data_IF_006503426001
#
_entry.id   IF_006503426001
#
_cell.length_a   1.000
_cell.length_b   1.000
_cell.length_c   1.000
_cell.angle_alpha   90.00
_cell.angle_beta   90.00
_cell.angle_gamma   90.00
#
_symmetry.space_group_name_H-M   'P 1'
#
loop_
_entity.id
_entity.type
_entity.pdbx_description
1 polymer ?
#
# COMPACT_ATOMS: atom_id res chain seq x y z
N UNK A 1 39.58 13.20 -2.85
CA UNK A 1 38.81 11.87 -2.50
C UNK A 1 37.69 11.97 -1.87
N UNK A 2 36.73 11.30 -2.69
CA UNK A 2 35.41 11.39 -2.01
C UNK A 2 35.05 10.17 -1.05
N UNK A 3 35.06 10.33 0.49
CA UNK A 3 35.05 8.96 1.13
C UNK A 3 33.38 8.52 1.14
N UNK A 4 32.73 7.84 0.32
CA UNK A 4 31.10 7.90 0.35
C UNK A 4 31.36 6.41 1.87
N UNK A 5 30.57 7.07 2.58
CA UNK A 5 30.35 6.14 3.74
C UNK A 5 29.95 4.92 3.53
N UNK A 6 29.92 3.42 3.93
CA UNK A 6 29.59 2.38 4.05
C UNK A 6 28.24 2.58 4.22
N UNK A 7 27.56 2.30 3.19
CA UNK A 7 25.83 1.66 3.59
C UNK A 7 26.07 1.14 4.98
N UNK A 8 24.97 1.51 6.18
CA UNK A 8 24.41 0.44 7.31
C UNK A 8 23.45 -0.79 6.57
N UNK A 9 23.62 -1.85 7.09
CA UNK A 9 22.96 -2.87 7.07
C UNK A 9 21.46 -2.51 6.69
N UNK A 10 20.84 -2.15 7.67
CA UNK A 10 19.29 -1.34 7.58
C UNK A 10 18.94 -0.41 6.15
N UNK A 11 20.14 0.16 6.09
CA UNK A 11 20.10 1.17 4.42
C UNK A 11 20.36 0.14 3.06
N UNK A 12 20.93 -1.04 3.16
CA UNK A 12 20.73 -1.99 2.03
C UNK A 12 19.45 -2.75 2.43
N UNK A 13 19.12 -3.00 3.47
CA UNK A 13 17.96 -4.06 3.45
C UNK A 13 16.75 -2.69 3.03
N UNK A 14 16.85 -2.05 3.51
CA UNK A 14 15.72 -0.71 3.28
C UNK A 14 15.74 -0.86 1.56
N UNK A 15 16.56 -0.57 0.94
CA UNK A 15 17.00 -0.60 -0.71
C UNK A 15 16.74 -1.30 -1.22
N UNK A 16 17.20 -2.41 -0.72
CA UNK A 16 16.64 -3.91 -1.47
C UNK A 16 15.12 -4.20 -1.38
N UNK A 17 14.63 -3.81 0.01
CA UNK A 17 13.01 -3.82 0.02
C UNK A 17 12.09 -2.99 -1.03
N UNK A 18 12.86 -1.99 -1.29
CA UNK A 18 12.25 -0.74 -2.39
C UNK A 18 12.32 -1.02 -3.29
N UNK A 19 13.69 -1.91 -4.50
CA UNK A 19 14.18 -2.41 -5.49
C UNK A 19 13.74 -3.06 -5.84
N UNK A 20 13.00 -4.18 -4.86
CA UNK A 20 12.09 -5.31 -4.97
C UNK A 20 10.67 -4.78 -5.25
N UNK A 21 9.96 -3.85 -4.57
CA UNK A 21 8.73 -3.34 -4.97
C UNK A 21 8.79 -2.84 -6.20
N UNK A 22 9.77 -2.05 -7.14
CA UNK A 22 9.60 -1.66 -8.23
C UNK A 22 9.76 -2.61 -9.06
N UNK A 23 10.08 -3.59 -9.11
CA UNK A 23 10.44 -5.04 -9.86
C UNK A 23 9.17 -5.60 -9.73
N UNK A 24 8.53 -6.00 -8.55
CA UNK A 24 7.56 -6.50 -8.19
C UNK A 24 6.10 -5.90 -9.15
N UNK A 25 6.23 -4.47 -8.94
CA UNK A 25 5.35 -4.02 -10.22
C UNK A 25 5.28 -3.61 -11.72
N UNK A 26 6.72 -4.17 -11.98
CA UNK A 26 6.79 -3.81 -13.49
C UNK A 26 6.86 -5.67 -13.60
N UNK A 27 6.69 -6.37 -12.76
CA UNK A 27 6.92 -7.87 -13.34
C UNK A 27 5.24 -7.92 -14.22
N UNK A 28 5.63 -8.87 -15.32
CA UNK A 28 3.89 -9.11 -16.35
C UNK A 28 3.30 -10.31 -15.92
N UNK A 29 3.99 -11.25 -14.99
CA UNK A 29 3.48 -12.40 -14.18
C UNK A 29 2.79 -11.67 -12.61
N UNK A 30 2.18 -12.35 -12.40
CA UNK A 30 1.60 -11.90 -10.60
C UNK A 30 3.25 -12.10 -9.90
N UNK A 31 3.58 -11.78 -9.11
CA UNK A 31 4.59 -11.18 -8.34
C UNK A 31 4.41 -12.20 -6.97
N UNK A 32 4.62 -13.31 -7.27
CA UNK A 32 4.86 -14.17 -6.48
C UNK A 32 6.14 -14.09 -5.40
N UNK A 33 6.16 -13.20 -4.42
CA UNK A 33 7.85 -13.06 -4.13
C UNK A 33 8.67 -14.53 -3.57
N UNK A 34 9.30 -14.82 -3.63
CA UNK A 34 10.76 -15.77 -3.76
C UNK A 34 10.59 -16.41 -2.39
N UNK A 35 9.58 -16.02 -1.00
CA UNK A 35 8.84 -16.76 -0.43
C UNK A 35 7.13 -17.39 -0.78
N UNK A 36 7.07 -16.34 -1.78
CA UNK A 36 5.38 -17.40 -2.08
C UNK A 36 4.56 -16.17 -1.62
N UNK A 37 4.82 -14.87 -0.84
CA UNK A 37 3.70 -13.53 -0.46
C UNK A 37 3.39 -13.22 -1.39
N UNK A 38 2.34 -12.21 -1.67
CA UNK A 38 2.00 -11.06 -2.52
C UNK A 38 2.16 -9.56 -2.54
N UNK A 39 1.83 -9.07 -3.21
CA UNK A 39 1.89 -7.35 -2.85
C UNK A 39 0.51 -6.44 -3.08
N UNK A 40 0.04 -6.19 -2.08
CA UNK A 40 -0.85 -5.36 -2.07
C UNK A 40 -0.90 -4.43 -2.07
N UNK A 41 -1.24 -2.79 -3.03
CA UNK A 41 -1.06 -1.97 -2.98
C UNK A 41 -2.29 -1.11 -2.34
N UNK A 42 -2.09 0.21 -1.68
CA UNK A 42 -2.67 1.08 -1.11
C UNK A 42 -3.00 2.69 -2.16
N UNK A 43 -4.19 2.35 -2.86
CA UNK A 43 -4.10 3.52 -3.74
C UNK A 43 -5.64 4.12 -3.60
N UNK A 44 -5.86 5.18 -3.43
CA UNK A 44 -7.33 5.60 -3.22
C UNK A 44 -7.13 6.47 -4.64
N UNK A 45 -8.32 5.63 -5.38
CA UNK A 45 -8.61 6.12 -6.50
C UNK A 45 -9.81 6.51 -6.32
N UNK A 46 -10.95 6.90 -7.47
CA UNK A 46 -12.38 6.98 -7.69
C UNK A 46 -13.39 6.07 -7.28
N UNK A 47 -12.95 4.74 -6.42
CA UNK A 47 -13.91 3.47 -6.43
C UNK A 47 -14.39 3.49 -4.81
N UNK A 48 -15.49 3.12 -4.80
CA UNK A 48 -16.21 3.07 -3.62
C UNK A 48 -15.40 1.75 -2.73
N UNK A 49 -15.21 1.75 -1.45
CA UNK A 49 -14.99 0.31 -0.46
C UNK A 49 -13.15 0.78 -0.61
N UNK A 50 -12.64 -1.04 -0.24
CA UNK A 50 -11.53 -0.61 0.26
C UNK A 50 -10.61 -0.50 -0.77
N UNK A 51 -9.41 0.55 -0.92
CA UNK A 51 -8.40 1.08 -1.90
C UNK A 51 -7.72 -0.01 -1.57
N UNK A 52 -7.44 -1.13 -1.47
CA UNK A 52 -6.62 -2.19 -1.76
C UNK A 52 -6.68 -2.75 -3.31
N UNK A 53 -5.88 -2.80 -3.89
CA UNK A 53 -5.26 -3.79 -5.34
C UNK A 53 -4.45 -4.48 -5.40
N UNK A 54 -4.53 -5.71 -5.93
CA UNK A 54 -3.11 -6.79 -6.39
C UNK A 54 -3.21 -6.41 -7.97
N UNK A 55 -1.68 -6.87 -8.25
CA UNK A 55 -1.21 -6.58 -9.50
C UNK A 55 -1.95 -8.22 -9.92
N UNK A 56 -2.63 -8.60 -11.36
CA UNK A 56 -2.86 -9.69 -11.95
C UNK A 56 -3.69 -10.41 -11.52
N UNK A 57 -4.91 -9.95 -10.54
CA UNK A 57 -6.20 -10.41 -10.23
C UNK A 57 -7.03 -10.08 -10.89
N UNK A 58 -8.60 -10.31 -11.40
CA UNK A 58 -9.39 -9.76 -12.44
C UNK A 58 -10.21 -9.24 -11.23
N UNK A 59 -9.93 -9.72 -9.28
CA UNK A 59 -10.53 -8.75 -8.41
C UNK A 59 -10.28 -7.67 -8.12
N UNK A 60 -10.66 -6.35 -8.63
CA UNK A 60 -10.37 -5.20 -7.97
C UNK A 60 -11.90 -4.64 -8.22
N UNK A 61 -11.70 -3.79 -6.96
CA UNK A 61 -11.55 -3.86 -5.91
C UNK A 61 -11.79 -5.10 -5.17
N UNK A 62 -10.60 -5.06 -3.62
CA UNK A 62 -10.70 -6.19 -3.02
C UNK A 62 -11.96 -5.92 -2.61
N UNK A 63 -13.33 -7.53 -2.64
CA UNK A 63 -14.12 -7.18 -1.65
C UNK A 63 -13.74 -7.07 -0.07
N UNK A 64 -14.71 -7.00 1.08
CA UNK A 64 -14.58 -7.08 2.24
C UNK A 64 -14.13 -8.94 2.87
N UNK A 65 -13.53 -9.32 3.16
CA UNK A 65 -13.23 -10.78 3.71
C UNK A 65 -12.42 -11.51 2.78
N UNK A 66 -12.23 -10.91 1.85
CA UNK A 66 -11.13 -11.32 0.66
C UNK A 66 -9.97 -11.43 1.05
N UNK A 67 -9.46 -10.81 1.93
CA UNK A 67 -8.44 -11.16 2.66
C UNK A 67 -8.39 -11.44 4.24
N UNK A 68 -7.63 -11.66 4.88
CA UNK A 68 -8.04 -11.89 6.40
C UNK A 68 -7.83 -10.29 7.35
N UNK A 69 -8.39 -9.74 6.80
CA UNK A 69 -7.99 -7.98 7.57
C UNK A 69 -9.51 -8.19 8.92
N UNK A 70 -8.94 -7.71 10.09
CA UNK A 70 -9.69 -7.13 11.17
C UNK A 70 -10.97 -5.94 10.36
N UNK A 71 -11.74 -6.66 10.55
CA UNK A 71 -13.25 -5.51 10.48
C UNK A 71 -13.27 -4.12 10.42
N UNK A 72 -12.46 -3.69 11.49
CA UNK A 72 -12.17 -2.35 12.25
C UNK A 72 -11.26 -1.69 11.50
N UNK A 73 -10.04 -2.44 10.99
CA UNK A 73 -9.32 -2.09 10.21
C UNK A 73 -10.24 -1.96 8.26
N UNK A 74 -10.79 -2.68 8.46
CA UNK A 74 -11.26 -2.76 6.61
C UNK A 74 -12.57 -1.39 7.10
N UNK A 75 -13.00 -1.25 8.02
CA UNK A 75 -14.11 0.05 8.27
C UNK A 75 -13.23 1.58 8.28
N UNK A 76 -12.10 1.25 8.57
CA UNK A 76 -11.34 2.59 8.97
C UNK A 76 -10.81 2.94 7.28
N UNK A 77 -10.30 1.96 6.53
CA UNK A 77 -9.97 2.17 5.24
C UNK A 77 -11.04 2.65 4.42
N UNK A 78 -12.08 1.40 4.06
CA UNK A 78 -13.39 2.79 3.43
C UNK A 78 -13.42 4.16 3.75
N UNK A 79 -13.70 4.27 5.33
CA UNK A 79 -13.59 5.83 5.90
C UNK A 79 -12.53 6.59 4.78
N UNK A 80 -11.65 6.45 5.52
CA UNK A 80 -10.01 6.82 4.97
C UNK A 80 -10.47 7.22 3.38
N UNK A 81 -10.52 6.14 2.58
CA UNK A 81 -10.97 6.37 0.76
C UNK A 81 -12.11 7.39 0.76
N UNK A 82 -13.55 7.15 1.37
CA UNK A 82 -14.09 7.84 1.24
C UNK A 82 -14.07 9.32 1.40
N UNK A 83 -13.04 9.27 2.47
CA UNK A 83 -13.02 11.32 2.24
C UNK A 83 -12.42 11.86 1.14
N UNK A 84 -11.53 10.46 0.50
CA UNK A 84 -11.29 11.38 -1.06
C UNK A 84 -12.38 10.81 -1.66
N UNK A 85 -13.16 10.29 -1.87
CA UNK A 85 -14.46 10.13 -2.89
C UNK A 85 -14.88 11.48 -3.00
N UNK A 86 -15.53 11.94 -1.42
CA UNK A 86 -16.08 12.72 -1.07
C UNK A 86 -16.28 14.26 -2.25
N UNK A 87 -14.82 14.15 -2.33
CA UNK A 87 -14.00 16.10 -2.73
C UNK A 87 -14.67 15.95 -4.13
N UNK A 88 -14.71 16.93 -4.76
CA UNK A 88 -14.82 17.06 -6.33
C UNK A 88 -14.04 16.98 -7.14
N UNK A 89 -13.36 16.25 -8.11
CA UNK A 89 -12.55 16.27 -8.97
C UNK A 89 -11.07 17.06 -8.85
N UNK A 90 -11.33 18.26 -8.75
CA UNK A 90 -10.81 18.84 -8.75
C UNK A 90 -10.29 20.01 -7.87
N UNK A 91 -11.48 19.52 -6.22
CA UNK A 91 -10.97 19.80 -5.43
C UNK A 91 -10.17 19.41 -4.18
N UNK A 92 -9.28 19.92 -4.02
CA UNK A 92 -7.94 19.84 -2.91
C UNK A 92 -8.24 18.79 -1.59
N UNK A 93 -7.68 17.96 -1.21
CA UNK A 93 -7.93 17.10 0.10
C UNK A 93 -7.98 18.09 1.19
N UNK A 94 -9.02 18.18 2.14
CA UNK A 94 -9.17 19.23 2.94
C UNK A 94 -8.03 18.33 4.61
N UNK A 95 -7.38 19.15 4.94
CA UNK A 95 -6.22 18.85 5.49
C UNK A 95 -5.60 17.73 5.28
N UNK A 96 -4.73 17.79 3.69
CA UNK A 96 -3.90 17.01 3.44
C UNK A 96 -2.80 16.55 4.24
N UNK A 97 -2.47 16.69 5.11
CA UNK A 97 -1.29 16.47 6.04
C UNK A 97 -1.62 15.13 7.06
N UNK A 98 -3.45 15.61 7.61
CA UNK A 98 -3.61 14.65 8.78
C UNK A 98 -4.74 13.75 7.73
N UNK A 99 -4.81 13.91 6.16
CA UNK A 99 -5.59 12.47 5.88
C UNK A 99 -3.94 11.68 5.04
N UNK A 100 -2.97 11.87 4.81
CA UNK A 100 -1.67 11.16 4.63
C UNK A 100 -1.06 10.91 5.95
N UNK A 101 -0.96 11.45 7.12
CA UNK A 101 -0.84 10.40 8.42
C UNK A 101 -1.49 9.61 8.69
N UNK A 102 -2.84 9.83 8.77
CA UNK A 102 -3.75 8.66 8.39
C UNK A 102 -3.37 7.73 7.70
N UNK A 103 -3.46 7.41 6.74
CA UNK A 103 -3.51 6.20 5.42
C UNK A 103 -1.91 5.75 5.71
N UNK A 104 -0.50 6.83 6.38
CA UNK A 104 0.55 5.60 6.77
C UNK A 104 0.09 4.67 7.86
N UNK A 105 -0.30 5.51 8.77
CA UNK A 105 -1.23 4.28 10.14
C UNK A 105 -1.41 3.31 9.72
N UNK A 106 -2.62 3.30 8.68
CA UNK A 106 -3.37 2.55 8.21
C UNK A 106 -2.65 0.95 7.02
N UNK A 107 -1.42 1.78 6.90
CA UNK A 107 -0.70 1.46 6.15
C UNK A 107 0.32 0.02 7.07
N UNK A 108 0.71 1.24 7.86
CA UNK A 108 1.52 0.56 9.19
C UNK A 108 0.51 -0.89 9.59
N UNK A 109 -0.94 -0.55 9.54
CA UNK A 109 -1.34 -2.02 10.27
C UNK A 109 -1.90 -3.33 9.53
N UNK A 110 -1.99 -2.55 7.84
CA UNK A 110 -2.23 -3.17 7.10
C UNK A 110 -0.98 -4.29 6.93
N UNK A 111 0.67 -4.23 6.99
CA UNK A 111 1.35 -4.87 7.28
C UNK A 111 1.74 -5.84 8.29
N UNK A 112 1.37 -4.91 9.48
CA UNK A 112 1.23 -6.09 10.40
C UNK A 112 0.30 -6.86 10.29
N UNK A 113 -0.32 -7.04 9.88
CA UNK A 113 -1.98 -7.50 9.99
C UNK A 113 -2.01 -8.93 8.92
N UNK A 114 -1.30 -8.54 7.38
CA UNK A 114 -0.45 -9.09 5.96
C UNK A 114 0.54 -9.92 6.05
N UNK A 115 1.59 -9.65 6.95
CA UNK A 115 3.25 -9.69 6.91
C UNK A 115 3.31 -11.12 6.66
N UNK A 116 2.74 -12.07 7.32
CA UNK A 116 2.60 -13.65 6.66
C UNK A 116 2.59 -14.05 5.16
N UNK A 117 1.50 -13.39 4.52
CA UNK A 117 0.75 -13.51 3.28
C UNK A 117 0.98 -12.17 2.27
N UNK A 118 1.31 -11.20 2.64
CA UNK A 118 1.40 -10.40 1.55
C UNK A 118 2.41 -9.19 2.61
N UNK A 119 2.93 -8.36 1.01
CA UNK A 119 3.82 -7.11 1.58
C UNK A 119 2.93 -5.84 1.03
N UNK A 120 2.57 -4.91 1.56
CA UNK A 120 1.89 -3.80 1.31
C UNK A 120 2.39 -2.39 1.14
N UNK A 121 2.15 -1.99 -0.17
CA UNK A 121 3.11 -1.02 -0.65
C UNK A 121 2.25 0.32 -0.87
N UNK A 122 2.54 1.69 -0.21
CA UNK A 122 1.67 3.03 -0.25
C UNK A 122 1.94 3.59 -1.72
N UNK A 123 0.59 4.17 -2.58
CA UNK A 123 1.18 4.98 -3.76
C UNK A 123 -0.17 6.43 -3.05
N UNK A 124 0.10 6.95 -2.31
CA UNK A 124 -0.37 7.98 -2.02
C UNK A 124 0.34 9.17 -1.60
N UNK A 125 0.31 10.30 -1.71
CA UNK A 125 1.24 11.54 -1.08
C UNK A 125 2.73 11.28 -1.77
N UNK A 126 2.59 11.00 -2.59
CA UNK A 126 3.98 11.51 -3.40
C UNK A 126 3.86 12.93 -3.87
#
# INVERSE_FOLDING_TARGET
>A
MVFVEPETEEQRARLAYWSWQERSLASTTPPRLEDGRRLIRVFPEWISGLPLWENYTDNYPFERDALPLSSELQDRLEAWNDQWQNRGLDEEMPDLDRWLAEGRELVARLRDELGDIADVRAEFGL
#
